data_IF_546756230405
#
_entry.id   IF_546756230405
#
_cell.length_a   1.000
_cell.length_b   1.000
_cell.length_c   1.000
_cell.angle_alpha   90.00
_cell.angle_beta   90.00
_cell.angle_gamma   90.00
#
_symmetry.space_group_name_H-M   'P 1'
#
loop_
_entity.id
_entity.type
_entity.pdbx_description
1 polymer ?
#
# COMPACT_ATOMS: atom_id res chain seq x y z
N UNK A 1 -0.67 -9.00 -18.78
CA UNK A 1 0.57 -9.20 -17.25
C UNK A 1 -0.38 -9.95 -16.17
N UNK A 2 -0.30 -11.29 -15.67
CA UNK A 2 -0.95 -11.22 -14.48
C UNK A 2 -0.12 -10.90 -13.45
N UNK A 3 -1.24 -9.57 -12.41
CA UNK A 3 -0.29 -8.66 -11.45
C UNK A 3 -0.54 -9.80 -10.73
N UNK A 4 0.66 -10.31 -9.81
CA UNK A 4 0.73 -11.33 -9.15
C UNK A 4 -0.10 -10.81 -7.55
N UNK A 5 -0.62 -11.37 -6.97
CA UNK A 5 -1.64 -11.01 -6.02
C UNK A 5 -0.89 -11.66 -4.73
N UNK A 6 0.25 -10.96 -3.90
CA UNK A 6 0.48 -11.60 -2.61
C UNK A 6 -0.94 -11.38 -1.50
N UNK A 7 -0.32 -13.12 -0.54
CA UNK A 7 -1.47 -13.29 0.18
C UNK A 7 -0.41 -11.95 1.71
N UNK A 8 -1.39 -11.71 2.46
CA UNK A 8 -0.63 -11.18 3.69
C UNK A 8 -1.58 -11.23 4.88
N UNK A 9 -1.39 -12.31 5.43
CA UNK A 9 -1.67 -12.99 7.07
C UNK A 9 -2.01 -11.77 7.94
N UNK A 10 -3.15 -11.32 8.29
CA UNK A 10 -3.49 -10.35 9.43
C UNK A 10 -3.16 -11.05 10.95
N UNK A 11 -3.31 -9.81 11.96
CA UNK A 11 -2.72 -10.10 13.30
C UNK A 11 -4.09 -11.00 13.36
N UNK A 12 -5.55 -11.38 13.39
CA UNK A 12 -6.61 -11.50 13.16
C UNK A 12 -6.34 -13.38 12.48
N UNK A 13 -5.16 -13.57 11.88
CA UNK A 13 -5.12 -14.51 11.20
C UNK A 13 -5.89 -14.82 9.88
N UNK A 14 -6.34 -13.83 9.42
CA UNK A 14 -7.50 -13.41 8.35
C UNK A 14 -5.84 -13.79 6.99
N UNK A 15 -6.16 -14.46 6.07
CA UNK A 15 -5.39 -14.32 4.34
C UNK A 15 -6.23 -13.21 3.95
N UNK A 16 -5.43 -12.12 3.63
CA UNK A 16 -6.31 -11.07 2.49
C UNK A 16 -5.20 -10.99 1.35
N UNK A 17 -5.86 -10.84 0.09
CA UNK A 17 -5.21 -10.98 -1.42
C UNK A 17 -4.96 -9.80 -1.28
N UNK A 18 -3.62 -9.09 -1.63
CA UNK A 18 -3.03 -7.81 -1.85
C UNK A 18 -2.15 -8.05 -3.29
N UNK A 19 -1.98 -6.38 -3.51
CA UNK A 19 -1.17 -6.09 -4.72
C UNK A 19 0.33 -6.01 -4.41
N UNK A 20 1.41 -6.24 -4.82
CA UNK A 20 2.73 -5.99 -4.35
C UNK A 20 3.07 -4.51 -3.96
N UNK A 21 4.07 -4.04 -3.37
CA UNK A 21 4.21 -2.83 -2.58
C UNK A 21 4.69 -1.70 -3.78
N UNK A 22 5.37 -2.47 -4.47
CA UNK A 22 6.09 -1.58 -6.17
C UNK A 22 4.52 -1.89 -6.43
N UNK A 23 3.59 -2.25 -7.12
CA UNK A 23 2.57 -1.68 -7.78
C UNK A 23 1.63 -0.91 -7.25
N UNK A 24 1.25 -0.71 -5.45
CA UNK A 24 0.68 0.03 -5.21
C UNK A 24 1.62 1.46 -4.99
N UNK A 25 3.38 1.78 -5.35
CA UNK A 25 3.68 2.74 -5.21
C UNK A 25 3.57 3.64 -6.61
N UNK A 26 3.42 2.22 -7.68
CA UNK A 26 2.84 3.01 -9.47
C UNK A 26 1.32 3.58 -9.37
N UNK A 27 0.79 2.81 -8.71
CA UNK A 27 -0.62 3.71 -8.75
C UNK A 27 -0.74 4.93 -7.62
N UNK A 28 -0.20 4.73 -6.54
CA UNK A 28 -0.22 5.80 -5.77
C UNK A 28 0.37 7.43 -6.33
N UNK A 29 1.55 6.84 -7.12
CA UNK A 29 2.32 8.24 -7.82
C UNK A 29 1.42 8.55 -8.80
N UNK A 30 0.61 7.78 -9.44
CA UNK A 30 -0.20 8.28 -10.67
C UNK A 30 -1.31 8.91 -10.25
N UNK A 31 -1.72 9.07 -9.25
CA UNK A 31 -3.28 9.40 -9.17
C UNK A 31 -2.69 10.41 -7.97
N UNK A 32 -2.04 10.53 -7.22
CA UNK A 32 -1.81 11.00 -5.97
C UNK A 32 -0.09 11.76 -6.15
N UNK A 33 -0.24 13.25 -5.24
CA UNK A 33 0.85 14.11 -5.12
C UNK A 33 1.55 13.18 -3.64
N UNK A 34 2.95 13.17 -3.64
CA UNK A 34 3.59 12.60 -2.23
C UNK A 34 2.88 13.34 -1.22
N UNK A 35 2.60 14.92 -1.23
CA UNK A 35 2.13 15.46 0.02
C UNK A 35 0.87 15.09 0.68
N UNK A 36 -0.23 14.73 -0.45
CA UNK A 36 -0.91 14.02 -0.41
C UNK A 36 -1.12 12.43 0.22
N UNK A 37 -0.10 12.24 -0.25
CA UNK A 37 0.29 10.69 -0.05
C UNK A 37 0.46 10.42 1.85
N UNK A 38 1.22 11.90 2.31
CA UNK A 38 1.92 11.97 3.52
C UNK A 38 1.28 12.36 4.51
N UNK A 39 0.78 13.30 4.32
CA UNK A 39 -1.00 13.39 5.22
C UNK A 39 -2.13 13.68 4.85
N UNK A 40 -2.63 13.02 4.10
CA UNK A 40 -4.04 12.49 3.98
C UNK A 40 -4.14 10.81 4.10
N UNK A 41 -3.29 10.19 3.06
CA UNK A 41 -3.32 8.76 2.78
C UNK A 41 -2.92 7.99 4.01
N UNK A 42 -1.58 8.57 4.23
CA UNK A 42 -1.11 7.54 5.14
C UNK A 42 -1.17 7.28 6.01
N UNK A 43 -1.80 8.02 7.06
CA UNK A 43 -2.58 8.25 8.29
C UNK A 43 -4.19 6.73 8.13
N UNK A 44 -4.75 6.80 7.22
CA UNK A 44 -6.04 5.92 6.68
C UNK A 44 -5.60 4.57 7.08
N UNK A 45 -4.49 4.39 6.61
CA UNK A 45 -3.69 3.16 5.96
C UNK A 45 -3.48 2.11 6.73
N UNK A 46 -3.81 0.42 7.04
CA UNK A 46 -3.32 -0.09 8.27
C UNK A 46 -1.97 -0.16 7.72
N UNK A 47 -1.13 -0.48 9.24
CA UNK A 47 0.40 -0.52 8.85
C UNK A 47 0.49 -2.08 8.53
N UNK A 48 0.27 -2.72 8.67
CA UNK A 48 0.30 -4.32 7.70
C UNK A 48 0.27 -4.09 6.40
N UNK A 49 -0.74 -3.45 6.03
CA UNK A 49 -0.79 -3.01 4.38
C UNK A 49 -0.01 -3.19 3.44
N UNK A 50 0.04 -3.81 2.48
CA UNK A 50 1.26 -3.38 1.56
C UNK A 50 1.18 -1.52 0.42
N UNK A 51 -0.04 -1.48 0.76
CA UNK A 51 -0.27 -0.07 0.86
C UNK A 51 -0.45 1.00 1.53
N UNK A 52 -0.07 0.69 3.16
CA UNK A 52 0.55 1.41 3.85
C UNK A 52 2.32 1.31 3.83
N UNK A 53 2.88 0.42 3.62
CA UNK A 53 3.95 -0.22 3.15
C UNK A 53 4.72 0.94 1.92
N UNK A 54 4.29 0.86 1.19
CA UNK A 54 3.88 1.25 -0.22
C UNK A 54 4.20 3.04 -0.02
N UNK A 55 3.04 3.63 0.62
CA UNK A 55 2.84 4.88 0.88
C UNK A 55 3.97 5.84 2.24
N UNK A 56 4.20 4.63 2.87
CA UNK A 56 5.80 5.07 3.84
C UNK A 56 7.22 5.30 3.48
N UNK A 57 7.18 4.19 2.33
CA UNK A 57 8.25 4.72 1.42
C UNK A 57 8.57 5.73 0.56
N UNK A 58 7.34 5.85 -0.33
CA UNK A 58 7.04 7.40 -0.96
C UNK A 58 7.31 8.74 -0.65
N UNK A 59 7.06 8.39 0.86
CA UNK A 59 6.79 10.01 1.62
C UNK A 59 8.07 10.07 2.41
N UNK A 60 9.27 9.00 2.88
CA UNK A 60 10.20 9.30 3.40
C UNK A 60 11.65 10.16 3.27
#
# INVERSE_FOLDING_TARGET
MEVLMEKVVTHYGETIKQHSVEWYKKQLLKDFSVQFIKDSLLPQLFEWSNAYKAAAELTK
#
